data_IF_209742295145
#
_entry.id   IF_209742295145
#
_cell.length_a   1.000
_cell.length_b   1.000
_cell.length_c   1.000
_cell.angle_alpha   90.00
_cell.angle_beta   90.00
_cell.angle_gamma   90.00
#
_symmetry.space_group_name_H-M   'P 1'
#
loop_
_entity.id
_entity.type
_entity.pdbx_description
1 polymer ?
#
# COMPACT_ATOMS: atom_id res chain seq x y z
N UNK A 1 -38.01 99.88 13.29
CA UNK A 1 -37.32 99.96 14.62
C UNK A 1 -37.00 99.24 15.11
N UNK A 2 -35.21 98.69 15.42
CA UNK A 2 -34.99 97.76 16.10
C UNK A 2 -34.11 96.56 15.68
N UNK A 3 -33.39 96.28 15.51
CA UNK A 3 -32.21 95.10 15.36
C UNK A 3 -32.15 94.84 16.75
N UNK A 4 -31.46 93.75 17.54
CA UNK A 4 -30.72 92.90 16.76
C UNK A 4 -30.45 91.37 18.06
N UNK A 5 -29.71 90.90 17.30
CA UNK A 5 -28.59 89.61 17.76
C UNK A 5 -29.01 88.66 17.44
N UNK A 6 -28.14 87.37 17.29
CA UNK A 6 -27.09 87.25 17.09
C UNK A 6 -26.30 85.86 18.09
N UNK A 7 -26.33 84.73 17.65
CA UNK A 7 -24.97 83.80 18.17
C UNK A 7 -25.40 82.66 17.58
N UNK A 8 -24.21 81.86 17.34
CA UNK A 8 -23.30 80.83 16.06
C UNK A 8 -23.34 79.30 16.85
N UNK A 9 -23.15 78.50 16.40
CA UNK A 9 -22.63 77.22 16.77
C UNK A 9 -21.80 76.67 17.44
N UNK A 10 -21.81 75.61 18.36
CA UNK A 10 -20.65 75.10 19.13
C UNK A 10 -20.71 73.46 18.38
N UNK A 11 -20.42 72.93 17.49
CA UNK A 11 -19.91 71.33 17.18
C UNK A 11 -18.18 71.27 17.97
N UNK A 12 -18.88 70.57 19.44
CA UNK A 12 -17.75 70.33 19.61
C UNK A 12 -17.02 68.48 19.57
N UNK A 13 -16.40 68.14 18.72
CA UNK A 13 -15.82 67.40 18.87
C UNK A 13 -15.29 65.86 19.44
N UNK A 14 -15.53 64.97 18.44
CA UNK A 14 -15.45 63.95 18.49
C UNK A 14 -14.19 62.83 19.16
N UNK A 15 -13.91 61.97 19.94
CA UNK A 15 -12.52 61.68 20.31
C UNK A 15 -11.89 60.89 19.72
N UNK A 16 -10.73 61.18 19.44
CA UNK A 16 -9.67 60.37 18.85
C UNK A 16 -9.93 58.39 19.42
N UNK A 17 -10.20 57.84 18.35
CA UNK A 17 -9.71 56.05 18.77
C UNK A 17 -8.20 55.72 18.40
N UNK A 18 -7.32 55.29 19.32
CA UNK A 18 -5.98 54.85 19.75
C UNK A 18 -5.78 53.66 18.94
N UNK A 19 -4.75 53.26 17.69
CA UNK A 19 -4.92 52.14 17.23
C UNK A 19 -4.49 50.78 18.10
N UNK A 20 -5.00 49.60 18.30
CA UNK A 20 -4.94 48.60 18.69
C UNK A 20 -3.63 47.88 18.69
N UNK A 21 -2.91 47.41 19.63
CA UNK A 21 -1.47 46.94 19.25
C UNK A 21 -1.49 45.46 18.69
N UNK A 22 -0.68 45.04 17.42
CA UNK A 22 -1.15 43.30 16.99
C UNK A 22 -0.61 42.45 18.19
N UNK A 23 -1.65 41.62 18.10
CA UNK A 23 -1.02 40.53 19.74
C UNK A 23 -0.05 39.96 18.57
N UNK A 24 0.75 39.10 19.81
CA UNK A 24 1.93 38.16 19.38
C UNK A 24 1.36 36.46 18.45
N UNK A 25 2.15 36.59 17.98
CA UNK A 25 1.74 35.12 16.89
C UNK A 25 1.43 33.86 17.83
N UNK A 26 0.34 33.07 17.82
CA UNK A 26 0.36 31.80 18.74
C UNK A 26 1.92 31.26 18.81
N UNK A 27 2.28 30.14 19.59
CA UNK A 27 3.06 29.05 19.66
C UNK A 27 2.68 28.44 18.44
N UNK A 28 4.15 27.66 18.24
CA UNK A 28 3.97 26.76 17.02
C UNK A 28 3.34 25.46 17.98
N UNK A 29 1.73 24.80 17.41
CA UNK A 29 1.35 23.60 17.95
C UNK A 29 1.74 22.29 17.41
N UNK A 30 2.06 22.02 18.80
CA UNK A 30 3.04 20.66 18.83
C UNK A 30 2.46 19.76 17.38
N UNK A 31 3.16 18.71 16.73
CA UNK A 31 2.05 17.99 16.07
C UNK A 31 1.82 16.40 16.76
N UNK A 32 0.53 16.22 16.77
CA UNK A 32 -0.11 15.46 17.55
C UNK A 32 0.69 14.07 17.46
N UNK A 33 1.30 13.57 18.48
CA UNK A 33 1.62 12.05 18.15
C UNK A 33 1.26 11.11 18.17
N UNK A 34 -0.59 11.19 18.25
CA UNK A 34 -1.49 10.17 18.24
C UNK A 34 -1.50 9.99 16.45
N UNK A 35 -2.01 11.08 15.86
CA UNK A 35 -1.87 11.06 14.53
C UNK A 35 -1.17 10.77 13.90
N UNK A 36 0.38 10.43 14.25
CA UNK A 36 1.74 9.75 13.39
C UNK A 36 1.41 8.15 13.58
N UNK A 37 1.16 7.74 14.52
CA UNK A 37 0.90 6.07 14.64
C UNK A 37 -0.33 5.84 13.48
N UNK A 38 -1.19 6.47 13.16
CA UNK A 38 -2.09 6.07 11.86
C UNK A 38 -2.15 6.40 10.66
N UNK A 39 -0.55 7.30 10.70
CA UNK A 39 -0.11 7.87 9.01
C UNK A 39 1.18 6.35 8.30
N UNK A 40 1.15 5.28 9.40
CA UNK A 40 1.51 4.25 9.09
C UNK A 40 0.81 3.14 8.73
N UNK A 41 -0.23 3.30 7.92
CA UNK A 41 -1.54 2.45 7.78
C UNK A 41 -0.49 1.98 6.19
N UNK A 42 -0.08 0.39 6.16
CA UNK A 42 0.04 -0.07 5.04
C UNK A 42 -0.84 0.63 3.78
N UNK A 43 0.01 0.53 2.51
CA UNK A 43 -1.06 1.41 1.38
C UNK A 43 -1.82 0.31 0.85
N UNK A 44 -2.98 0.52 1.25
CA UNK A 44 -4.31 -0.32 0.28
C UNK A 44 -4.51 0.32 -0.71
N UNK A 45 -4.50 -0.53 -1.93
CA UNK A 45 -5.55 -0.55 -3.26
C UNK A 45 -6.58 -1.10 -3.77
N UNK A 46 -7.36 -1.09 -3.60
CA UNK A 46 -8.67 -1.81 -4.36
C UNK A 46 -8.94 -1.24 -6.04
N UNK A 47 -9.26 -1.89 -6.87
CA UNK A 47 -8.91 -2.17 -7.97
C UNK A 47 -10.41 -3.01 -8.08
N UNK A 48 -11.80 -2.35 -8.99
CA UNK A 48 -12.94 -3.35 -9.26
C UNK A 48 -12.95 -2.90 -10.67
N UNK A 49 -13.17 -3.92 -11.93
CA UNK A 49 -12.93 -3.76 -12.95
C UNK A 49 -14.32 -4.94 -14.18
N UNK A 50 -15.24 -4.26 -14.69
CA UNK A 50 -16.07 -4.51 -15.24
C UNK A 50 -16.47 -5.00 -16.72
N UNK A 51 -16.63 -6.10 -17.19
CA UNK A 51 -16.36 -6.73 -18.22
C UNK A 51 -17.86 -7.00 -18.64
N UNK A 52 -18.35 -5.98 -19.91
CA UNK A 52 -19.44 -6.55 -20.06
C UNK A 52 -20.04 -7.57 -21.02
N UNK A 53 -18.98 -8.41 -21.76
CA UNK A 53 -19.13 -9.41 -22.33
C UNK A 53 -19.25 -10.86 -21.49
N UNK A 54 -18.65 -10.79 -20.34
CA UNK A 54 -19.39 -11.88 -19.74
C UNK A 54 -20.00 -11.49 -18.28
N UNK A 55 -20.30 -10.28 -18.05
CA UNK A 55 -21.40 -9.36 -17.08
C UNK A 55 -20.53 -10.24 -15.51
N UNK A 56 -18.97 -9.80 -15.40
CA UNK A 56 -18.74 -10.30 -14.42
C UNK A 56 -18.09 -9.05 -13.67
N UNK A 57 -17.66 -8.88 -12.31
CA UNK A 57 -16.35 -7.60 -12.15
C UNK A 57 -15.68 -8.72 -11.34
N UNK A 58 -14.33 -8.61 -12.12
CA UNK A 58 -12.98 -8.84 -11.46
C UNK A 58 -12.55 -7.96 -9.92
N UNK A 59 -12.36 -8.52 -8.81
CA UNK A 59 -11.98 -7.46 -7.98
C UNK A 59 -10.68 -7.59 -7.21
N UNK A 60 -9.75 -6.85 -7.08
CA UNK A 60 -8.30 -7.34 -6.41
C UNK A 60 -7.98 -6.02 -5.45
N UNK A 61 -7.93 -6.40 -4.36
CA UNK A 61 -7.43 -6.04 -3.03
C UNK A 61 -5.89 -6.09 -2.93
N UNK A 62 -5.27 -4.85 -2.51
CA UNK A 62 -3.75 -5.48 -2.40
C UNK A 62 -2.99 -4.05 -1.63
N UNK A 63 -2.10 -5.00 -0.73
CA UNK A 63 -1.62 -4.03 0.25
C UNK A 63 -0.34 -4.10 0.69
N UNK A 64 0.61 -3.41 0.97
CA UNK A 64 2.14 -3.59 0.85
C UNK A 64 2.63 -3.31 2.40
N UNK A 65 3.16 -4.54 2.65
CA UNK A 65 3.21 -4.89 4.40
C UNK A 65 4.91 -4.64 4.79
N UNK A 66 5.62 -4.34 6.32
CA UNK A 66 6.71 -4.19 6.24
C UNK A 66 7.43 -3.12 5.84
N UNK A 67 6.92 -1.99 5.28
CA UNK A 67 7.76 -1.13 5.06
C UNK A 67 7.98 -1.54 3.51
N UNK A 68 6.98 -1.85 2.88
CA UNK A 68 7.27 -2.45 1.46
C UNK A 68 8.03 -3.82 1.05
N UNK A 69 8.34 -4.52 2.36
CA UNK A 69 9.48 -5.53 2.10
C UNK A 69 8.17 -6.83 1.11
N UNK A 70 6.97 -6.64 2.03
CA UNK A 70 6.22 -7.89 1.16
C UNK A 70 4.85 -6.96 0.86
N UNK A 71 3.62 -7.63 -0.30
CA UNK A 71 2.52 -7.61 -0.52
C UNK A 71 1.79 -8.35 -0.47
N UNK A 72 0.75 -8.22 0.21
CA UNK A 72 -0.54 -9.28 0.05
C UNK A 72 -1.99 -8.79 -0.90
N UNK A 73 -2.10 -9.82 -1.77
CA UNK A 73 -2.97 -9.26 -2.50
C UNK A 73 -3.85 -10.81 -2.73
N UNK A 74 -5.10 -9.68 -2.34
CA UNK A 74 -6.61 -10.42 -2.76
C UNK A 74 -7.09 -10.60 -3.90
N UNK A 75 -7.18 -11.69 -4.97
CA UNK A 75 -8.30 -11.42 -6.18
C UNK A 75 -9.44 -11.77 -6.12
N UNK A 76 -10.77 -11.49 -6.93
CA UNK A 76 -12.03 -12.57 -6.91
C UNK A 76 -12.45 -12.39 -7.98
N UNK A 77 -13.57 -13.03 -8.79
CA UNK A 77 -14.39 -12.57 -9.59
C UNK A 77 -16.12 -12.76 -9.19
N UNK A 78 -16.53 -11.82 -9.45
CA UNK A 78 -18.08 -11.71 -8.48
C UNK A 78 -19.32 -11.81 -9.58
N UNK A 79 -19.95 -12.54 -9.93
CA UNK A 79 -21.04 -12.33 -10.85
C UNK A 79 -22.14 -11.33 -10.53
N UNK A 80 -23.19 -11.34 -11.71
CA UNK A 80 -24.85 -10.67 -11.40
C UNK A 80 -25.51 -11.67 -9.86
N UNK A 81 -24.96 -12.62 -9.69
CA UNK A 81 -26.00 -13.32 -8.74
C UNK A 81 -25.46 -12.92 -7.41
N UNK A 82 -24.07 -12.54 -7.19
CA UNK A 82 -23.26 -11.91 -6.33
C UNK A 82 -22.28 -13.23 -5.44
N UNK A 83 -21.97 -14.31 -6.41
CA UNK A 83 -21.31 -15.59 -6.31
C UNK A 83 -19.91 -15.37 -6.61
N UNK A 84 -18.59 -15.50 -5.68
CA UNK A 84 -17.85 -15.35 -5.43
C UNK A 84 -17.33 -16.60 -6.43
N UNK A 85 -16.28 -16.42 -7.21
CA UNK A 85 -14.97 -17.87 -8.04
C UNK A 85 -13.86 -16.98 -8.23
N UNK A 86 -12.89 -17.83 -8.65
CA UNK A 86 -11.47 -17.45 -9.53
C UNK A 86 -11.05 -17.00 -7.88
N UNK A 87 -10.76 -16.92 -6.78
CA UNK A 87 -10.17 -16.31 -5.45
C UNK A 87 -8.82 -17.17 -5.07
N UNK A 88 -8.56 -15.99 -5.17
CA UNK A 88 -6.57 -15.89 -5.32
C UNK A 88 -5.78 -15.02 -4.07
N UNK A 89 -5.29 -15.81 -2.97
CA UNK A 89 -4.29 -15.22 -1.80
C UNK A 89 -3.05 -14.99 -2.15
N UNK A 90 -2.77 -14.02 -2.96
CA UNK A 90 -1.08 -14.13 -2.60
C UNK A 90 -0.56 -13.38 -1.70
N UNK A 91 0.84 -13.81 -0.87
CA UNK A 91 1.87 -13.17 -0.46
C UNK A 91 3.10 -13.01 -1.33
N UNK A 92 3.54 -11.82 -1.51
CA UNK A 92 4.73 -11.75 -2.53
C UNK A 92 5.74 -10.93 -1.83
N UNK A 93 6.99 -11.09 -1.34
CA UNK A 93 8.38 -10.45 -0.80
C UNK A 93 9.16 -11.17 -1.84
N UNK A 94 10.47 -10.30 -1.47
CA UNK A 94 11.83 -10.38 -2.32
C UNK A 94 12.58 -12.08 -2.62
N UNK A 95 12.01 -12.61 -1.37
CA UNK A 95 12.53 -13.71 -0.85
C UNK A 95 11.39 -15.10 -1.05
N UNK A 96 10.89 -14.77 -1.12
CA UNK A 96 9.01 -15.26 -0.57
C UNK A 96 7.92 -15.39 -1.43
N UNK A 97 7.41 -15.85 -2.08
CA UNK A 97 5.98 -15.56 -2.73
C UNK A 97 4.92 -16.91 -2.63
N UNK A 98 3.87 -17.20 -2.03
CA UNK A 98 3.39 -17.68 -1.70
C UNK A 98 1.73 -17.60 -2.52
N UNK A 99 1.31 -18.44 -3.09
CA UNK A 99 0.06 -18.37 -3.48
C UNK A 99 -0.83 -19.15 -3.48
N UNK A 100 -2.09 -18.75 -2.47
CA UNK A 100 -3.40 -19.89 -2.47
C UNK A 100 -4.33 -19.75 -2.99
N UNK A 101 -4.92 -20.70 -3.67
CA UNK A 101 -6.14 -21.19 -4.32
C UNK A 101 -7.11 -21.99 -3.75
N UNK A 102 -7.79 -21.45 -2.92
CA UNK A 102 -8.93 -21.83 -1.81
C UNK A 102 -9.88 -22.96 -2.65
N UNK A 103 -10.24 -22.81 -3.91
CA UNK A 103 -11.16 -23.67 -4.84
C UNK A 103 -10.17 -24.93 -4.92
N UNK A 104 -8.75 -24.62 -5.60
CA UNK A 104 -7.97 -26.08 -5.64
C UNK A 104 -7.59 -26.48 -4.37
N UNK A 105 -7.96 -25.66 -3.10
CA UNK A 105 -7.49 -26.18 -1.75
C UNK A 105 -5.61 -26.49 -2.00
N UNK A 106 -4.89 -25.60 -2.66
CA UNK A 106 -3.72 -25.43 -3.14
C UNK A 106 -3.17 -24.46 -2.95
N UNK A 107 -1.92 -24.26 -2.08
CA UNK A 107 -0.88 -23.72 -2.12
C UNK A 107 0.82 -23.93 -2.36
N UNK A 108 0.81 -23.05 -3.59
CA UNK A 108 2.50 -22.82 -4.65
C UNK A 108 3.33 -21.81 -3.57
N UNK A 109 4.14 -22.33 -3.12
CA UNK A 109 5.28 -21.67 -2.19
C UNK A 109 6.34 -21.46 -2.94
N UNK A 110 7.18 -19.96 -3.27
CA UNK A 110 8.35 -20.37 -3.88
C UNK A 110 9.46 -19.85 -3.22
N UNK A 111 10.69 -19.78 -2.66
CA UNK A 111 11.51 -19.04 -2.57
C UNK A 111 12.66 -18.82 -3.55
N UNK A 112 13.33 -17.92 -3.26
CA UNK A 112 14.56 -17.28 -4.02
C UNK A 112 15.59 -16.08 -3.23
N UNK A 113 16.55 -16.53 -2.95
CA UNK A 113 17.67 -15.73 -2.70
C UNK A 113 18.99 -16.02 -2.97
N UNK A 114 20.09 -14.75 -2.88
CA UNK A 114 21.09 -15.01 -3.37
C UNK A 114 22.10 -15.65 -1.81
N UNK A 115 22.70 -16.78 -2.75
CA UNK A 115 24.12 -17.34 -1.57
C UNK A 115 25.00 -16.89 -1.91
N UNK A 116 25.24 -15.77 -2.68
CA UNK A 116 26.68 -15.30 -2.86
C UNK A 116 26.71 -14.43 -4.15
N UNK A 117 27.86 -13.73 -4.42
CA UNK A 117 27.77 -12.39 -5.81
C UNK A 117 27.20 -13.16 -7.04
N UNK A 118 27.25 -14.43 -7.39
CA UNK A 118 26.72 -14.85 -8.22
C UNK A 118 26.28 -16.32 -8.33
N UNK A 119 25.77 -16.81 -7.16
CA UNK A 119 24.84 -18.06 -6.85
C UNK A 119 23.73 -17.59 -6.16
N UNK A 120 23.01 -18.15 -6.71
CA UNK A 120 21.01 -17.69 -6.35
C UNK A 120 20.73 -19.42 -6.22
N UNK A 121 20.05 -19.55 -5.37
CA UNK A 121 19.12 -20.60 -4.64
C UNK A 121 17.95 -20.54 -4.96
N UNK A 122 16.94 -21.17 -5.02
CA UNK A 122 15.21 -21.75 -6.07
C UNK A 122 14.60 -22.46 -5.20
N UNK A 123 13.78 -22.26 -4.46
CA UNK A 123 12.90 -23.78 -4.67
C UNK A 123 11.62 -23.24 -4.56
N UNK A 124 10.95 -24.30 -5.38
CA UNK A 124 9.00 -24.46 -5.14
C UNK A 124 8.45 -25.77 -4.73
N UNK A 125 7.40 -25.37 -3.99
CA UNK A 125 6.82 -26.26 -3.57
C UNK A 125 5.08 -26.30 -3.95
N UNK A 126 4.64 -27.24 -4.41
CA UNK A 126 3.00 -27.17 -4.99
C UNK A 126 2.89 -28.47 -3.47
N UNK A 127 1.79 -27.68 -2.81
CA UNK A 127 1.58 -28.14 -1.24
C UNK A 127 0.74 -29.67 -1.95
N UNK A 128 -0.48 -29.10 -2.66
CA UNK A 128 -1.46 -30.00 -2.98
C UNK A 128 -0.92 -31.53 -3.86
N UNK A 129 0.05 -31.23 -4.96
CA UNK A 129 1.04 -32.23 -5.46
C UNK A 129 1.73 -32.73 -4.78
N UNK A 130 2.19 -32.35 -3.63
CA UNK A 130 3.66 -32.65 -3.03
C UNK A 130 4.61 -32.79 -3.70
N UNK A 131 4.70 -32.11 -4.52
CA UNK A 131 5.77 -31.81 -5.34
C UNK A 131 6.97 -30.62 -5.01
N UNK A 132 7.91 -30.52 -4.91
CA UNK A 132 9.24 -29.78 -4.85
C UNK A 132 10.08 -29.53 -6.08
N UNK A 133 10.98 -28.74 -5.95
CA UNK A 133 12.03 -28.67 -6.75
C UNK A 133 12.90 -27.61 -5.84
N UNK A 134 14.25 -27.86 -6.03
CA UNK A 134 15.03 -26.87 -5.35
C UNK A 134 16.26 -26.67 -6.83
N UNK A 135 16.79 -25.48 -7.60
CA UNK A 135 17.80 -25.28 -8.11
C UNK A 135 18.45 -24.13 -7.81
N UNK A 136 19.90 -24.41 -8.15
CA UNK A 136 20.85 -23.68 -7.83
C UNK A 136 21.58 -23.02 -9.02
N UNK A 137 21.59 -21.63 -8.98
CA UNK A 137 22.12 -20.56 -10.62
C UNK A 137 23.48 -20.71 -10.21
N UNK A 138 24.52 -20.62 -11.10
CA UNK A 138 25.35 -20.34 -10.75
C UNK A 138 25.62 -19.15 -12.48
N UNK A 139 25.90 -18.11 -12.06
CA UNK A 139 26.27 -17.33 -12.93
C UNK A 139 27.98 -17.50 -12.92
N UNK A 140 28.88 -18.07 -14.24
CA UNK A 140 30.08 -18.22 -14.82
C UNK A 140 30.86 -17.83 -15.30
N UNK A 141 30.25 -16.74 -16.33
CA UNK A 141 31.18 -15.74 -16.93
C UNK A 141 30.34 -14.64 -17.44
N UNK A 142 31.60 -13.63 -17.54
CA UNK A 142 30.82 -11.96 -18.52
C UNK A 142 31.14 -12.72 -20.10
N UNK A 143 29.93 -12.22 -20.86
CA UNK A 143 28.82 -11.81 -21.09
C UNK A 143 27.71 -13.10 -20.63
N UNK A 144 27.16 -12.83 -19.44
CA UNK A 144 26.27 -13.57 -19.07
C UNK A 144 25.86 -15.14 -19.19
N UNK A 145 26.76 -15.93 -18.81
CA UNK A 145 26.32 -17.80 -18.82
C UNK A 145 26.04 -18.01 -17.67
N UNK A 146 25.01 -19.07 -17.66
CA UNK A 146 24.27 -19.43 -16.05
C UNK A 146 24.62 -20.72 -16.42
N UNK A 147 24.50 -21.74 -15.16
CA UNK A 147 24.47 -22.94 -14.87
C UNK A 147 23.21 -23.02 -14.01
N UNK A 148 22.60 -23.88 -14.30
CA UNK A 148 21.03 -23.79 -13.21
C UNK A 148 21.16 -25.67 -12.96
N UNK A 149 21.36 -25.76 -11.91
CA UNK A 149 21.08 -27.51 -11.60
C UNK A 149 19.99 -27.70 -10.25
N UNK A 150 19.25 -28.22 -10.87
CA UNK A 150 17.48 -28.54 -10.45
C UNK A 150 17.54 -30.05 -9.94
N UNK A 151 16.90 -29.71 -8.98
CA UNK A 151 16.86 -31.13 -8.56
C UNK A 151 14.97 -31.14 -7.55
N UNK A 152 14.31 -32.42 -8.48
CA UNK A 152 12.86 -32.30 -7.34
C UNK A 152 13.17 -32.79 -5.93
N UNK A 153 12.58 -32.16 -5.29
CA UNK A 153 12.73 -32.30 -3.64
C UNK A 153 11.50 -33.46 -3.31
N UNK A 154 12.47 -34.93 -2.77
CA UNK A 154 10.85 -35.91 -2.24
C UNK A 154 10.42 -35.22 -0.84
N UNK A 155 9.22 -35.49 -0.64
CA UNK A 155 8.55 -35.73 0.27
C UNK A 155 9.04 -36.06 1.38
N UNK A 156 9.87 -35.52 2.27
CA UNK A 156 9.79 -35.75 3.57
C UNK A 156 8.98 -35.25 4.29
N UNK A 157 8.06 -36.12 4.79
CA UNK A 157 6.76 -35.89 5.65
C UNK A 157 7.15 -35.16 6.91
N UNK A 158 6.08 -33.87 6.95
CA UNK A 158 5.95 -32.81 7.74
C UNK A 158 5.01 -33.78 8.72
#
# INVERSE_FOLDING_TARGET
MLEPSSQTPDYLISPITTPAQPSPPPPPTKPNQFLSLISNRPSLRVTSEFDSDSRVFFHKVSCKLFDDLAKLKLSFVNNVKREISDSVLALTSKHLSIHYDPEEQNALIKTSFDVGPKLQFKAAHDVKAKRGEVAMVANVADPGYAVEVSSPVPYIGL
#
